data_IF_977549991014
#
_entry.id   IF_977549991014
#
_cell.length_a   1.000
_cell.length_b   1.000
_cell.length_c   1.000
_cell.angle_alpha   90.00
_cell.angle_beta   90.00
_cell.angle_gamma   90.00
#
_symmetry.space_group_name_H-M   'P 1'
#
loop_
_entity.id
_entity.type
_entity.pdbx_description
1 polymer ?
#
# COMPACT_ATOMS: atom_id res chain seq x y z
N UNK A 1 -2.89 26.98 -51.37
CA UNK A 1 -1.77 25.62 -51.18
C UNK A 1 -2.18 24.81 -50.09
N UNK A 2 -3.14 23.51 -50.13
CA UNK A 2 -3.45 23.56 -48.95
C UNK A 2 -2.91 21.69 -48.68
N UNK A 3 -2.36 21.99 -47.53
CA UNK A 3 -1.91 20.93 -47.02
C UNK A 3 -2.86 20.39 -45.81
N UNK A 4 -4.00 19.90 -45.72
CA UNK A 4 -4.52 18.92 -44.70
C UNK A 4 -3.88 17.96 -44.45
N UNK A 5 -3.41 17.93 -43.51
CA UNK A 5 -2.57 16.52 -42.94
C UNK A 5 -3.32 15.71 -42.38
N UNK A 6 -3.63 14.43 -43.17
CA UNK A 6 -4.72 13.84 -42.77
C UNK A 6 -4.09 12.57 -41.62
N UNK A 7 -4.91 13.13 -40.71
CA UNK A 7 -4.55 12.48 -38.95
C UNK A 7 -5.25 10.95 -39.11
N UNK A 8 -3.97 10.18 -39.44
CA UNK A 8 -4.53 8.66 -39.43
C UNK A 8 -4.25 8.22 -37.72
N UNK A 9 -5.61 8.28 -37.35
CA UNK A 9 -5.60 7.26 -36.05
C UNK A 9 -5.22 6.16 -36.08
N UNK A 10 -3.97 6.37 -34.74
CA UNK A 10 -3.36 4.54 -35.02
C UNK A 10 -4.18 3.73 -34.66
N UNK A 11 -3.91 2.34 -35.25
CA UNK A 11 -4.68 1.60 -34.82
C UNK A 11 -4.92 0.91 -33.32
N UNK A 12 -6.38 0.68 -32.95
CA UNK A 12 -6.53 0.51 -31.46
C UNK A 12 -5.61 -0.23 -30.85
N UNK A 13 -4.47 -1.37 -31.28
CA UNK A 13 -3.86 -2.21 -30.96
C UNK A 13 -2.55 -1.09 -30.64
N UNK A 14 -2.20 -0.43 -31.43
CA UNK A 14 -0.93 0.68 -31.05
C UNK A 14 -1.48 1.75 -29.96
N UNK A 15 -2.76 2.04 -29.74
CA UNK A 15 -2.62 2.96 -28.74
C UNK A 15 -2.89 2.05 -27.49
N UNK A 16 -3.33 1.01 -26.89
CA UNK A 16 -3.15 -0.37 -26.13
C UNK A 16 -1.98 -0.62 -26.06
N UNK A 17 -0.56 -0.65 -26.89
CA UNK A 17 0.62 -1.02 -26.58
C UNK A 17 0.79 0.69 -25.71
N UNK A 18 1.22 1.57 -26.54
CA UNK A 18 1.41 2.81 -25.67
C UNK A 18 0.79 3.30 -24.54
N UNK A 19 -0.56 2.61 -23.47
CA UNK A 19 -0.62 2.69 -22.49
C UNK A 19 -0.76 1.94 -21.83
N UNK A 20 -0.05 0.08 -22.66
CA UNK A 20 0.69 -0.64 -21.20
C UNK A 20 1.94 -0.32 -20.85
N UNK A 21 2.61 0.00 -21.65
CA UNK A 21 4.48 0.82 -21.78
C UNK A 21 3.68 1.98 -20.58
N UNK A 22 3.18 3.03 -20.44
CA UNK A 22 2.79 3.33 -19.73
C UNK A 22 2.60 2.92 -18.54
N UNK A 23 1.87 2.23 -18.20
CA UNK A 23 1.81 1.49 -16.89
C UNK A 23 2.78 0.56 -16.25
N UNK A 24 3.83 0.30 -16.89
CA UNK A 24 5.00 -0.40 -16.87
C UNK A 24 5.94 0.78 -16.70
N UNK A 25 5.72 1.29 -17.14
CA UNK A 25 7.04 2.60 -16.62
C UNK A 25 6.38 2.89 -15.01
N UNK A 26 5.25 3.28 -14.83
CA UNK A 26 4.41 3.67 -13.63
C UNK A 26 5.23 2.88 -12.75
N UNK A 27 4.99 1.75 -12.58
CA UNK A 27 5.27 0.32 -11.71
C UNK A 27 6.86 0.15 -11.29
N UNK A 28 7.37 0.44 -12.84
CA UNK A 28 8.96 0.35 -12.27
C UNK A 28 9.79 1.72 -11.54
N UNK A 29 8.98 2.52 -10.99
CA UNK A 29 8.83 3.73 -10.45
C UNK A 29 8.42 3.46 -8.92
N UNK A 30 7.19 2.54 -9.16
CA UNK A 30 6.60 2.25 -7.71
C UNK A 30 7.24 1.22 -6.65
N UNK A 31 7.98 0.02 -7.55
CA UNK A 31 8.91 -0.94 -7.09
C UNK A 31 9.91 -0.58 -6.57
N UNK A 32 10.63 -1.23 -5.49
CA UNK A 32 11.81 -0.97 -5.00
C UNK A 32 12.66 -1.83 -5.99
N UNK A 33 13.63 -1.22 -6.35
CA UNK A 33 14.25 -1.97 -7.45
C UNK A 33 13.93 -2.07 -9.03
N UNK A 34 12.54 -1.84 -9.32
CA UNK A 34 12.23 -1.77 -10.47
C UNK A 34 12.61 -1.53 -11.89
N UNK A 35 13.56 0.10 -11.74
CA UNK A 35 13.31 1.09 -12.87
C UNK A 35 14.41 0.41 -14.09
N UNK A 36 15.04 -0.84 -13.94
CA UNK A 36 15.44 -1.45 -14.68
C UNK A 36 15.29 -3.20 -14.93
N UNK A 37 14.72 -3.60 -14.53
CA UNK A 37 13.50 -4.66 -14.57
C UNK A 37 12.88 -4.94 -16.01
N UNK A 38 13.08 -6.08 -16.67
CA UNK A 38 12.27 -6.64 -17.97
C UNK A 38 10.99 -6.97 -17.38
N UNK A 39 10.15 -6.70 -17.84
CA UNK A 39 8.41 -6.53 -17.39
C UNK A 39 8.21 -8.08 -16.74
N UNK A 40 8.78 -9.31 -17.31
CA UNK A 40 8.52 -10.66 -16.40
C UNK A 40 9.19 -10.71 -14.98
N UNK A 41 10.31 -10.40 -14.50
CA UNK A 41 10.59 -10.24 -13.51
C UNK A 41 10.33 -8.99 -12.59
N UNK A 42 9.85 -7.94 -13.65
CA UNK A 42 9.21 -6.62 -12.89
C UNK A 42 7.84 -7.14 -12.05
N UNK A 43 7.26 -7.88 -12.83
CA UNK A 43 5.89 -8.27 -12.62
C UNK A 43 5.79 -9.51 -11.50
N UNK A 44 6.74 -10.49 -11.25
CA UNK A 44 7.47 -10.93 -10.19
C UNK A 44 7.54 -10.34 -9.08
N UNK A 45 8.61 -9.01 -8.71
CA UNK A 45 8.76 -8.58 -7.98
C UNK A 45 8.01 -7.60 -7.48
N UNK A 46 7.22 -7.65 -8.02
CA UNK A 46 6.00 -6.65 -7.58
C UNK A 46 4.81 -7.52 -6.83
N UNK A 47 4.60 -8.56 -7.50
CA UNK A 47 4.25 -9.74 -5.83
C UNK A 47 4.85 -9.97 -5.27
N UNK A 48 5.99 -9.98 -4.70
CA UNK A 48 6.56 -9.97 -3.46
C UNK A 48 6.27 -8.55 -2.72
N UNK A 49 6.49 -7.66 -3.41
CA UNK A 49 6.40 -6.61 -2.79
C UNK A 49 4.81 -6.18 -2.32
N UNK A 50 3.57 -6.48 -3.11
CA UNK A 50 2.42 -6.26 -2.35
C UNK A 50 2.50 -7.47 -1.11
N UNK A 51 2.60 -8.32 -1.52
CA UNK A 51 2.78 -9.12 -0.15
C UNK A 51 3.33 -9.33 0.96
N UNK A 52 4.88 -8.39 0.96
CA UNK A 52 5.34 -7.97 2.12
C UNK A 52 4.93 -6.65 2.71
N UNK A 53 4.16 -5.41 2.02
CA UNK A 53 3.48 -4.31 2.33
C UNK A 53 2.02 -4.98 3.03
N UNK A 54 1.77 -5.92 2.68
CA UNK A 54 0.53 -6.50 3.01
C UNK A 54 0.48 -7.47 4.49
N UNK A 55 1.36 -7.78 4.71
CA UNK A 55 2.09 -9.05 5.46
C UNK A 55 2.53 -6.98 6.69
N UNK A 56 3.59 -6.51 6.26
CA UNK A 56 4.00 -5.30 7.37
C UNK A 56 2.54 -4.39 7.58
N UNK A 57 1.77 -4.44 6.99
CA UNK A 57 0.17 -3.85 7.53
C UNK A 57 -0.43 -4.51 9.02
N UNK A 58 -0.40 -5.81 8.08
CA UNK A 58 -1.59 -6.54 9.15
C UNK A 58 -0.44 -6.80 10.05
N UNK A 59 0.75 -7.13 10.31
CA UNK A 59 1.31 -7.05 11.64
C UNK A 59 1.36 -5.58 12.58
N UNK A 60 1.57 -4.99 12.16
CA UNK A 60 1.13 -3.31 12.59
C UNK A 60 -0.35 -3.46 13.09
N UNK A 61 -1.28 -3.55 12.39
CA UNK A 61 -2.66 -3.76 12.28
C UNK A 61 -3.10 -4.52 13.85
N UNK A 62 -2.21 -6.05 14.29
CA UNK A 62 -2.47 -6.45 15.32
C UNK A 62 -1.58 -6.24 16.30
N UNK A 63 -0.47 -5.75 16.45
CA UNK A 63 0.43 -5.08 17.07
C UNK A 63 0.25 -3.74 17.94
N UNK A 64 -0.57 -2.62 17.13
CA UNK A 64 -0.80 -1.14 17.40
C UNK A 64 -1.88 -1.50 18.52
N UNK A 65 -3.10 -2.58 18.56
CA UNK A 65 -4.08 -2.62 19.29
C UNK A 65 -3.36 -3.55 20.35
N UNK A 66 -2.56 -4.07 20.54
CA UNK A 66 -1.98 -4.87 21.75
C UNK A 66 -1.02 -4.03 22.69
N UNK A 67 -0.74 -2.70 21.61
CA UNK A 67 0.49 -1.84 22.21
C UNK A 67 -1.10 -0.69 23.27
N UNK A 68 -1.76 -0.63 22.46
CA UNK A 68 -2.64 0.62 23.28
C UNK A 68 -3.31 -0.47 24.13
N UNK A 69 -3.22 -1.45 24.51
CA UNK A 69 -4.26 -1.99 25.67
C UNK A 69 -3.18 -1.99 26.93
N UNK A 70 -1.75 -2.21 26.62
CA UNK A 70 -1.30 -1.84 27.98
C UNK A 70 -1.42 -0.33 28.54
N UNK A 71 -1.76 0.71 28.05
CA UNK A 71 -1.93 1.51 28.73
C UNK A 71 -3.26 1.92 29.88
N UNK A 72 -4.29 1.15 29.49
CA UNK A 72 -5.10 1.23 30.49
C UNK A 72 -5.34 -0.14 31.89
N UNK A 73 -3.99 -0.16 31.90
CA UNK A 73 -3.15 -0.90 33.15
C UNK A 73 -3.26 -0.14 34.58
N UNK A 74 -3.34 1.27 34.00
CA UNK A 74 -2.96 2.43 34.98
C UNK A 74 -4.01 1.85 36.12
N UNK A 75 -5.33 1.76 36.80
CA UNK A 75 -6.14 1.86 37.45
C UNK A 75 -7.09 0.72 37.83
N UNK A 76 -6.32 -0.28 38.84
CA UNK A 76 -6.19 -1.27 39.52
C UNK A 76 -5.76 -1.42 40.80
N UNK A 77 -5.32 -0.32 41.32
CA UNK A 77 -4.59 -0.42 42.70
C UNK A 77 -5.76 0.27 43.49
N UNK A 78 -6.19 0.22 44.35
CA UNK A 78 -6.89 0.53 45.70
C UNK A 78 -8.32 0.91 45.67
N UNK A 79 -8.99 0.15 45.01
CA UNK A 79 -10.62 0.18 46.06
C UNK A 79 -10.30 -0.18 47.33
N UNK A 80 -9.90 1.05 48.52
CA UNK A 80 -9.56 0.95 49.84
C UNK A 80 -11.01 1.22 50.33
N UNK A 81 -11.82 0.07 50.79
CA UNK A 81 -13.08 0.15 51.76
C UNK A 81 -12.85 0.93 52.93
N UNK A 82 -13.35 2.28 52.82
CA UNK A 82 -13.44 2.72 54.62
C UNK A 82 -15.07 3.39 54.51
N UNK A 83 -16.12 2.72 54.55
CA UNK A 83 -17.15 3.16 54.51
C UNK A 83 -17.38 2.79 56.57
N UNK A 84 -16.77 4.29 57.13
CA UNK A 84 -17.30 4.52 58.28
C UNK A 84 -18.75 4.71 58.32
N UNK A 85 -19.19 3.67 59.40
CA UNK A 85 -20.23 3.81 59.53
C UNK A 85 -20.82 4.44 60.62
N UNK A 86 -21.56 5.70 60.38
CA UNK A 86 -22.09 6.86 61.39
C UNK A 86 -22.59 6.11 62.19
N UNK A 87 -22.76 6.42 63.79
CA UNK A 87 -22.60 6.55 65.49
C UNK A 87 -24.16 7.05 64.99
#
# INVERSE_FOLDING_TARGET
>A
MSRRGKGRRPPRAAAAAVAVERKVRTLQRLVPGGRRLQPEQLFLRTADYILLLRLQVHVLRELVPAMSYMDMNGCAVGCNSTGVKGM
#
